data_IF_106394511565
#
_entry.id   IF_106394511565
#
_cell.length_a   1.000
_cell.length_b   1.000
_cell.length_c   1.000
_cell.angle_alpha   90.00
_cell.angle_beta   90.00
_cell.angle_gamma   90.00
#
_symmetry.space_group_name_H-M   'P 1'
#
loop_
_entity.id
_entity.type
_entity.pdbx_description
1 polymer ?
#
# COMPACT_ATOMS: atom_id res chain seq x y z
N UNK A 1 -8.68 -3.37 -16.99
CA UNK A 1 -7.46 -2.98 -15.56
C UNK A 1 -7.86 -1.93 -15.32
N UNK A 2 -8.11 -1.61 -13.96
CA UNK A 2 -8.35 -0.52 -13.32
C UNK A 2 -7.35 0.66 -13.09
N UNK A 3 -7.83 2.23 -13.90
CA UNK A 3 -7.16 2.98 -14.32
C UNK A 3 -8.05 4.57 -12.97
N UNK A 4 -7.50 5.08 -11.93
CA UNK A 4 -8.01 6.26 -11.19
C UNK A 4 -7.47 7.25 -11.66
N UNK A 5 -7.97 8.25 -11.36
CA UNK A 5 -6.95 9.75 -11.81
C UNK A 5 -7.89 10.15 -10.55
N UNK A 6 -6.56 11.14 -10.33
CA UNK A 6 -6.63 12.21 -9.16
C UNK A 6 -6.34 13.28 -9.76
N UNK A 7 -6.18 14.41 -8.81
CA UNK A 7 -5.99 15.89 -8.97
C UNK A 7 -4.46 16.03 -9.95
N UNK A 8 -3.58 15.02 -9.26
CA UNK A 8 -1.80 15.27 -9.20
C UNK A 8 -0.94 13.36 -9.98
N UNK A 9 -2.18 13.01 -9.85
CA UNK A 9 -1.67 11.15 -10.17
C UNK A 9 -2.45 10.51 -10.88
N UNK A 10 -2.13 9.48 -11.84
CA UNK A 10 -2.69 7.97 -12.41
C UNK A 10 -2.57 6.91 -11.95
N UNK A 11 -3.26 6.54 -11.46
CA UNK A 11 -2.81 4.97 -11.04
C UNK A 11 -3.58 4.20 -12.31
N UNK A 12 -2.50 3.06 -13.03
CA UNK A 12 -2.71 2.62 -13.58
C UNK A 12 -2.17 1.03 -13.61
N UNK A 13 -2.45 0.53 -14.93
CA UNK A 13 -1.45 -1.15 -14.46
C UNK A 13 -0.08 -1.13 -14.94
N UNK A 14 1.16 -1.72 -14.15
CA UNK A 14 2.36 -2.32 -14.10
C UNK A 14 3.11 -2.16 -15.70
N UNK A 15 3.82 -1.33 -16.03
CA UNK A 15 4.41 -1.33 -17.20
C UNK A 15 6.11 -2.07 -17.19
N UNK A 16 6.89 -2.47 -17.93
CA UNK A 16 7.68 -2.62 -18.21
C UNK A 16 8.91 -1.53 -17.88
N UNK A 17 8.54 -0.51 -17.87
CA UNK A 17 9.61 0.84 -17.97
C UNK A 17 9.13 1.44 -16.39
N UNK A 18 8.47 0.70 -15.12
CA UNK A 18 8.59 1.05 -13.90
C UNK A 18 9.37 0.19 -13.18
N UNK A 19 9.95 -1.17 -13.67
CA UNK A 19 10.89 -2.01 -13.05
C UNK A 19 12.13 -1.03 -12.96
N UNK A 20 12.77 -0.45 -13.43
CA UNK A 20 13.84 0.66 -12.96
C UNK A 20 13.88 1.26 -11.93
N UNK A 21 12.41 2.27 -11.72
CA UNK A 21 12.61 3.31 -11.00
C UNK A 21 11.80 2.48 -9.06
N UNK A 22 10.91 1.19 -9.57
CA UNK A 22 11.03 0.10 -8.62
C UNK A 22 12.01 0.01 -7.88
N UNK A 23 12.64 -0.50 -8.60
CA UNK A 23 13.98 -1.63 -8.04
C UNK A 23 14.69 -0.52 -7.05
N UNK A 24 15.60 0.75 -8.22
CA UNK A 24 15.65 1.94 -7.63
C UNK A 24 15.28 2.29 -6.10
N UNK A 25 13.75 2.10 -6.06
CA UNK A 25 13.10 2.38 -4.39
C UNK A 25 13.11 1.36 -4.00
N UNK A 26 13.00 0.34 -3.95
CA UNK A 26 13.13 -0.81 -3.13
C UNK A 26 14.47 -1.28 -2.63
N UNK A 27 15.50 -0.87 -3.19
CA UNK A 27 16.99 -0.38 -2.89
C UNK A 27 17.49 0.47 -1.72
N UNK A 28 16.36 1.61 -1.46
CA UNK A 28 16.79 2.49 -0.98
C UNK A 28 16.28 2.36 0.66
N UNK A 29 17.29 2.09 1.78
CA UNK A 29 17.26 1.60 3.08
C UNK A 29 16.46 2.86 3.43
N UNK A 30 16.29 3.91 3.23
CA UNK A 30 15.07 5.04 3.79
C UNK A 30 14.07 4.48 3.42
N UNK A 31 13.52 3.98 2.04
CA UNK A 31 12.59 3.84 1.81
C UNK A 31 12.08 2.03 2.68
N UNK A 32 12.73 1.37 2.72
CA UNK A 32 12.78 0.17 3.34
C UNK A 32 12.74 -0.04 4.68
N UNK A 33 13.44 1.20 5.39
CA UNK A 33 13.26 1.19 6.94
C UNK A 33 12.48 0.37 7.73
N UNK A 34 11.27 0.23 7.21
CA UNK A 34 10.63 -0.35 8.17
C UNK A 34 10.15 -2.23 7.56
N UNK A 35 10.89 -2.25 6.51
CA UNK A 35 10.89 -3.99 5.95
C UNK A 35 12.54 -4.79 6.80
N UNK A 36 12.56 -6.03 6.56
CA UNK A 36 13.65 -7.19 6.79
C UNK A 36 14.88 -6.15 5.89
N UNK A 37 14.80 -6.40 4.78
CA UNK A 37 16.14 -5.52 3.96
C UNK A 37 15.62 -4.57 2.81
N UNK A 38 16.91 -4.15 2.38
CA UNK A 38 16.50 -3.80 1.17
C UNK A 38 16.51 -4.52 0.03
N UNK A 39 16.31 -4.69 -1.09
CA UNK A 39 15.85 -5.78 -1.92
C UNK A 39 16.95 -5.19 -3.35
N UNK A 40 17.19 -6.55 -3.85
CA UNK A 40 18.02 -6.64 -5.22
C UNK A 40 17.34 -6.13 -6.55
N UNK A 41 17.95 -5.82 -7.62
CA UNK A 41 17.12 -5.92 -8.73
C UNK A 41 15.96 -7.08 -8.61
N UNK A 42 16.76 -7.98 -9.13
CA UNK A 42 16.16 -9.30 -8.65
C UNK A 42 14.88 -10.09 -8.01
N UNK A 43 15.20 -10.04 -6.44
CA UNK A 43 14.04 -9.49 -6.07
C UNK A 43 13.01 -8.62 -6.24
N UNK A 44 13.28 -7.13 -6.22
CA UNK A 44 12.43 -6.66 -7.15
C UNK A 44 11.68 -6.85 -8.01
N UNK A 45 12.22 -7.18 -9.22
CA UNK A 45 11.39 -8.13 -10.30
C UNK A 45 10.77 -9.39 -9.99
N UNK A 46 10.94 -9.99 -9.16
CA UNK A 46 10.29 -11.04 -8.73
C UNK A 46 8.76 -10.55 -7.95
N UNK A 47 9.00 -9.27 -6.89
CA UNK A 47 7.87 -8.66 -6.68
C UNK A 47 7.08 -8.36 -7.59
N UNK A 48 7.42 -7.31 -8.84
CA UNK A 48 6.70 -6.22 -9.20
C UNK A 48 6.03 -7.53 -10.19
N UNK A 49 6.63 -8.57 -10.92
CA UNK A 49 5.77 -9.62 -11.44
C UNK A 49 4.78 -10.33 -10.87
N UNK A 50 4.68 -10.54 -9.13
CA UNK A 50 3.63 -11.12 -8.31
C UNK A 50 2.58 -10.23 -8.33
N UNK A 51 2.65 -8.99 -8.25
CA UNK A 51 1.98 -7.65 -8.03
C UNK A 51 1.17 -7.50 -9.47
N UNK A 52 1.91 -7.82 -10.57
CA UNK A 52 1.28 -7.58 -12.03
C UNK A 52 0.04 -8.90 -12.15
N UNK A 53 0.81 -10.10 -11.58
CA UNK A 53 -0.11 -11.29 -11.95
C UNK A 53 -1.25 -10.34 -10.77
N UNK A 54 -1.24 -10.10 -9.53
CA UNK A 54 -2.40 -10.50 -8.76
C UNK A 54 -3.42 -9.86 -9.78
N UNK A 55 -2.98 -8.07 -10.05
CA UNK A 55 -4.08 -7.48 -10.59
C UNK A 55 -4.73 -7.87 -11.97
N UNK A 56 -4.39 -9.54 -12.28
CA UNK A 56 -4.56 -9.94 -13.22
C UNK A 56 -5.96 -10.88 -12.52
N UNK A 57 -5.39 -11.39 -11.49
CA UNK A 57 -6.34 -12.69 -11.13
C UNK A 57 -7.20 -12.57 -10.28
N UNK A 58 -7.16 -11.04 -9.11
CA UNK A 58 -8.16 -10.45 -8.48
C UNK A 58 -8.80 -9.19 -9.22
N UNK A 59 -8.39 -8.51 -10.51
CA UNK A 59 -8.87 -7.37 -10.97
C UNK A 59 -8.28 -6.22 -10.18
N UNK A 60 -8.02 -6.52 -9.06
CA UNK A 60 -7.26 -5.17 -8.62
C UNK A 60 -6.34 -5.77 -7.60
N UNK A 61 -5.28 -4.95 -7.32
CA UNK A 61 -4.04 -4.99 -6.54
C UNK A 61 -3.24 -3.76 -6.31
N UNK A 62 -2.17 -3.60 -5.86
CA UNK A 62 -0.91 -2.73 -6.13
C UNK A 62 -0.50 -2.50 -7.08
N UNK A 63 -1.13 -1.08 -7.38
CA UNK A 63 -0.62 -0.72 -8.91
C UNK A 63 0.25 0.63 -8.83
N UNK A 64 1.16 0.80 -9.77
CA UNK A 64 1.64 1.74 -9.88
C UNK A 64 1.05 3.63 -9.95
N UNK A 65 2.05 4.28 -9.17
CA UNK A 65 1.26 5.85 -9.48
C UNK A 65 2.28 6.54 -10.13
N UNK A 66 1.82 7.08 -11.00
CA UNK A 66 2.25 8.38 -11.88
C UNK A 66 2.03 9.57 -11.83
N UNK A 67 3.15 10.37 -11.30
CA UNK A 67 2.58 11.80 -11.25
C UNK A 67 2.88 12.35 -12.77
N UNK A 68 1.74 13.43 -12.48
CA UNK A 68 0.69 13.99 -13.96
C UNK A 68 2.27 14.71 -14.92
N UNK A 69 2.41 15.66 -13.78
CA UNK A 69 3.43 16.58 -14.32
C UNK A 69 4.67 16.46 -15.16
N UNK A 70 4.97 15.25 -14.85
CA UNK A 70 6.46 14.67 -14.76
C UNK A 70 6.49 13.67 -15.71
N UNK A 71 4.89 12.73 -15.87
CA UNK A 71 5.39 11.31 -16.05
C UNK A 71 6.09 9.99 -14.94
N UNK A 72 6.24 10.91 -14.18
CA UNK A 72 7.38 10.05 -13.25
C UNK A 72 6.77 8.85 -12.97
N UNK A 73 7.41 8.09 -12.30
CA UNK A 73 6.74 6.64 -11.41
C UNK A 73 6.75 7.36 -9.95
N UNK A 74 6.05 7.97 -9.26
CA UNK A 74 6.04 8.43 -8.09
C UNK A 74 6.04 7.22 -6.81
N UNK A 75 5.98 5.57 -6.79
CA UNK A 75 5.31 4.59 -6.12
C UNK A 75 4.36 3.72 -6.34
N UNK A 76 3.89 3.26 -5.89
CA UNK A 76 2.08 2.36 -5.91
C UNK A 76 1.42 2.31 -4.74
N UNK A 77 0.04 2.67 -4.93
CA UNK A 77 -0.20 2.28 -3.82
C UNK A 77 -1.63 1.45 -4.49
N UNK A 78 -2.47 0.87 -3.32
CA UNK A 78 -3.76 -0.26 -3.77
C UNK A 78 -4.36 -0.83 -2.64
N UNK A 79 -5.27 -1.41 -3.18
CA UNK A 79 -5.94 -2.67 -2.19
C UNK A 79 -5.59 -3.78 -2.93
N UNK A 80 -5.11 -5.30 -1.83
CA UNK A 80 -5.22 -6.12 -2.37
C UNK A 80 -5.56 -7.85 -1.26
N UNK A 81 -5.91 -8.71 -1.78
CA UNK A 81 -6.37 -9.63 -0.64
C UNK A 81 -5.67 -9.30 0.68
N UNK A 82 -5.57 -9.62 1.56
CA UNK A 82 -4.62 -9.73 3.03
C UNK A 82 -4.02 -11.00 2.81
N UNK A 83 -2.48 -11.17 3.30
CA UNK A 83 -2.39 -12.34 3.13
C UNK A 83 -2.94 -13.60 4.47
N UNK A 84 -3.52 -14.69 3.91
CA UNK A 84 -4.25 -15.82 4.47
C UNK A 84 -3.72 -15.97 6.15
N UNK A 85 -2.42 -15.95 6.27
CA UNK A 85 -1.96 -16.20 7.31
C UNK A 85 -1.93 -15.13 8.46
N UNK A 86 -2.58 -13.91 8.08
CA UNK A 86 -2.52 -12.91 9.26
C UNK A 86 -4.02 -13.12 10.60
N UNK A 87 -3.84 -12.89 11.31
CA UNK A 87 -4.75 -12.59 12.64
C UNK A 87 -6.21 -12.70 12.38
N UNK A 88 -6.42 -11.14 11.15
CA UNK A 88 -7.38 -10.73 11.05
C UNK A 88 -7.78 -10.96 9.70
N UNK A 89 -7.06 -12.04 8.98
CA UNK A 89 -7.68 -13.05 7.34
C UNK A 89 -8.93 -13.48 7.31
N UNK A 90 -9.82 -13.71 6.69
CA UNK A 90 -9.73 -12.89 5.02
C UNK A 90 -10.44 -11.50 5.23
N UNK A 91 -9.15 -10.46 4.71
CA UNK A 91 -9.79 -8.96 4.48
C UNK A 91 -8.76 -8.62 3.02
N UNK A 92 -9.32 -6.98 2.88
CA UNK A 92 -8.87 -6.65 2.05
C UNK A 92 -7.73 -5.07 2.75
N UNK A 93 -6.85 -5.53 2.19
CA UNK A 93 -5.51 -4.30 2.62
C UNK A 93 -5.60 -3.28 1.90
N UNK A 94 -5.04 -2.18 2.28
CA UNK A 94 -4.87 -0.76 1.17
C UNK A 94 -3.46 -0.83 2.19
N UNK A 95 -2.25 -0.46 1.01
CA UNK A 95 -0.90 -0.51 0.88
C UNK A 95 -0.13 0.78 0.15
N UNK A 96 1.08 1.13 0.25
CA UNK A 96 1.51 2.16 -0.24
C UNK A 96 3.30 1.79 -0.01
N UNK A 97 3.42 2.34 -1.24
CA UNK A 97 5.35 2.62 -1.00
C UNK A 97 5.87 3.69 -1.83
N UNK A 98 6.50 4.46 -2.00
CA UNK A 98 7.16 6.12 -2.54
C UNK A 98 8.19 5.84 -2.63
N UNK A 99 9.24 6.10 -3.28
CA UNK A 99 10.26 6.91 -3.64
C UNK A 99 10.66 8.27 -2.49
N UNK A 100 11.40 8.31 -1.82
CA UNK A 100 12.11 9.55 -1.06
C UNK A 100 11.64 11.09 -1.46
N UNK A 101 11.87 10.94 -2.59
CA UNK A 101 11.47 12.45 -3.52
C UNK A 101 10.05 13.02 -3.70
N UNK A 102 9.22 11.30 -3.04
CA UNK A 102 7.80 12.12 -3.27
C UNK A 102 7.05 12.07 -2.09
N UNK A 103 7.92 12.10 -0.91
CA UNK A 103 7.59 11.98 0.60
C UNK A 103 7.05 13.11 0.53
N UNK A 104 6.54 13.49 1.87
CA UNK A 104 5.92 14.55 2.04
C UNK A 104 4.93 15.72 1.25
N UNK A 105 4.70 15.28 -0.09
CA UNK A 105 3.59 15.63 -0.76
C UNK A 105 2.69 15.23 -1.02
N UNK A 106 1.96 14.58 0.28
CA UNK A 106 0.56 14.10 -0.11
C UNK A 106 -0.21 13.19 -0.94
N UNK A 107 0.81 12.71 -1.62
CA UNK A 107 0.61 11.35 -2.75
C UNK A 107 -0.25 10.51 -2.00
N UNK A 108 0.78 9.92 -1.51
CA UNK A 108 0.33 8.19 -0.56
C UNK A 108 -1.29 8.86 -0.18
N UNK A 109 -1.40 9.79 0.35
CA UNK A 109 -3.42 10.26 0.69
C UNK A 109 -4.07 10.22 0.10
N UNK A 110 -3.71 10.71 -1.21
CA UNK A 110 -4.39 11.29 -2.54
C UNK A 110 -4.92 9.96 -2.94
N UNK A 111 -3.98 9.22 -3.29
CA UNK A 111 -3.69 7.70 -4.01
C UNK A 111 -4.34 6.95 -3.32
N UNK A 112 -4.41 6.71 -2.06
CA UNK A 112 -5.43 5.78 -1.76
C UNK A 112 -6.39 6.43 -0.84
N UNK A 113 -6.99 7.78 -0.78
CA UNK A 113 -7.93 7.89 -0.93
C UNK A 113 -8.65 8.00 -2.26
N UNK A 114 -8.37 7.88 -3.61
CA UNK A 114 -8.68 7.15 -4.73
C UNK A 114 -9.26 5.55 -4.62
N UNK A 115 -8.31 5.11 -4.27
CA UNK A 115 -8.43 3.66 -3.69
C UNK A 115 -9.29 3.14 -2.68
N UNK A 116 -9.70 3.66 -1.98
CA UNK A 116 -11.14 3.33 -0.80
C UNK A 116 -12.28 3.58 -1.54
N UNK A 117 -12.45 4.93 -2.10
CA UNK A 117 -13.45 5.39 -3.17
C UNK A 117 -13.95 4.32 -4.25
N UNK A 118 -13.08 3.79 -4.82
CA UNK A 118 -13.18 2.04 -5.62
C UNK A 118 -13.47 1.32 -4.59
N UNK A 119 -12.56 1.01 -3.87
CA UNK A 119 -13.05 -0.27 -3.17
C UNK A 119 -14.62 -0.03 -2.33
N UNK A 120 -14.78 0.68 -2.25
CA UNK A 120 -16.70 1.08 -1.59
C UNK A 120 -17.81 1.31 -2.43
N UNK A 121 -17.26 1.84 -3.37
CA UNK A 121 -18.88 2.08 -4.34
C UNK A 121 -18.10 1.27 -5.60
N UNK A 122 -17.24 0.58 -5.74
CA UNK A 122 -17.40 0.10 -7.32
C UNK A 122 -17.32 -1.53 -6.71
N UNK A 123 -16.35 -1.88 -5.64
CA UNK A 123 -15.99 -3.33 -5.23
C UNK A 123 -17.15 -3.35 -4.58
N UNK A 124 -17.74 -2.91 -3.54
CA UNK A 124 -18.97 -2.95 -2.86
C UNK A 124 -18.18 -3.64 -1.59
N UNK A 125 -17.21 -3.17 -0.98
CA UNK A 125 -16.30 -3.76 0.18
C UNK A 125 -17.14 -3.30 1.30
N UNK A 126 -17.24 -4.08 2.21
CA UNK A 126 -17.90 -3.50 3.53
C UNK A 126 -16.72 -2.51 4.60
N UNK A 127 -15.35 -3.29 4.45
CA UNK A 127 -13.74 -3.06 5.34
C UNK A 127 -13.00 -3.13 4.58
N UNK A 128 -12.33 -2.13 4.78
CA UNK A 128 -10.76 -1.99 4.30
C UNK A 128 -9.74 -2.11 5.82
N UNK A 129 -8.64 -2.68 5.31
CA UNK A 129 -7.65 -2.51 6.59
C UNK A 129 -6.36 -2.21 5.82
N UNK A 130 -5.61 -1.65 6.82
CA UNK A 130 -4.41 -1.10 6.56
C UNK A 130 -3.41 -1.69 8.10
N UNK A 131 -2.17 -2.19 8.12
CA UNK A 131 -1.20 -2.73 9.07
C UNK A 131 0.33 -1.62 8.85
N UNK A 132 0.97 -1.53 9.74
CA UNK A 132 2.53 -1.15 9.63
C UNK A 132 2.95 -1.20 10.66
N UNK A 133 4.48 -1.78 10.53
CA UNK A 133 4.90 -1.48 11.84
C UNK A 133 4.83 -0.49 13.14
N UNK A 134 4.68 -0.97 13.86
CA UNK A 134 4.00 0.57 14.96
C UNK A 134 4.43 1.27 15.06
N UNK A 135 6.30 1.44 15.26
CA UNK A 135 7.16 2.97 14.83
C UNK A 135 7.25 3.42 13.63
N UNK A 136 6.22 2.78 12.70
CA UNK A 136 5.98 3.11 11.52
C UNK A 136 5.47 4.26 11.68
N UNK A 137 5.46 5.91 12.29
CA UNK A 137 4.47 6.87 12.42
C UNK A 137 4.10 7.45 10.80
N UNK A 138 5.11 7.66 10.07
CA UNK A 138 4.87 7.84 8.56
C UNK A 138 3.28 7.38 8.03
N UNK A 139 3.31 5.92 8.32
CA UNK A 139 2.57 5.31 7.18
C UNK A 139 1.31 5.20 8.19
N UNK A 140 1.32 5.39 9.77
CA UNK A 140 0.40 5.56 10.39
C UNK A 140 -0.39 6.61 10.51
N UNK A 141 -0.12 8.08 10.13
CA UNK A 141 -0.44 8.91 9.79
C UNK A 141 -0.96 9.61 8.46
N UNK A 142 -0.51 8.49 7.81
CA UNK A 142 -1.68 8.38 6.09
C UNK A 142 -2.48 7.66 6.48
N UNK A 143 -2.49 6.76 6.74
CA UNK A 143 -4.25 5.74 7.77
C UNK A 143 -4.55 6.54 8.15
N UNK A 144 -4.57 7.56 9.50
CA UNK A 144 -5.20 8.23 10.30
C UNK A 144 -6.07 9.53 9.42
N UNK A 145 -5.07 9.80 8.13
CA UNK A 145 -5.54 10.99 7.74
C UNK A 145 -6.35 10.33 6.16
N UNK A 146 -6.55 9.54 5.89
CA UNK A 146 -7.30 8.66 4.89
C UNK A 146 -8.59 8.45 5.34
N UNK A 147 -8.64 8.81 7.15
CA UNK A 147 -9.89 8.06 7.49
C UNK A 147 -10.28 6.99 8.83
N UNK A 148 -8.80 6.31 8.36
CA UNK A 148 -8.71 4.82 9.17
C UNK A 148 -8.83 4.79 10.54
N UNK A 149 -9.27 4.18 11.49
CA UNK A 149 -9.06 4.35 12.81
C UNK A 149 -8.18 2.99 13.57
N UNK A 150 -7.15 3.31 14.21
CA UNK A 150 -6.22 2.42 14.43
C UNK A 150 -7.56 1.31 15.35
N UNK A 151 -7.28 -0.09 15.38
CA UNK A 151 -7.63 -0.87 16.05
C UNK A 151 -6.78 -1.55 17.46
N UNK A 152 -7.33 -0.78 18.63
CA UNK A 152 -6.13 -0.97 19.45
C UNK A 152 -6.28 -2.20 20.08
N UNK A 153 -6.90 -3.13 19.83
CA UNK A 153 -7.12 -4.78 20.09
C UNK A 153 -6.26 -5.34 19.35
N UNK A 154 -6.27 -5.23 17.66
CA UNK A 154 -6.01 -5.61 16.51
C UNK A 154 -4.25 -6.19 16.42
N UNK A 155 -3.62 -4.76 17.15
CA UNK A 155 -2.24 -5.41 16.90
C UNK A 155 -1.50 -6.56 17.44
N UNK A 156 -0.71 -6.77 16.60
CA UNK A 156 0.03 -8.11 16.07
C UNK A 156 1.88 -8.77 15.94
N UNK A 157 1.98 -9.68 16.31
CA UNK A 157 3.21 -10.07 15.90
C UNK A 157 3.03 -10.54 14.08
N UNK A 158 4.05 -9.84 13.24
CA UNK A 158 3.44 -10.37 11.71
C UNK A 158 4.27 -12.00 11.74
N UNK A 159 3.70 -12.70 11.21
CA UNK A 159 3.87 -14.30 11.20
C UNK A 159 5.28 -14.66 10.68
N UNK A 160 5.60 -13.50 8.95
CA UNK A 160 7.39 -13.73 8.73
C UNK A 160 8.38 -13.63 9.48
N UNK A 161 8.06 -12.88 10.70
CA UNK A 161 9.03 -12.30 11.68
C UNK A 161 8.93 -13.40 12.48
N UNK A 162 10.43 -13.44 13.11
CA UNK A 162 10.42 -13.79 14.49
C UNK A 162 10.02 -13.04 15.60
N UNK A 163 9.62 -13.61 16.38
CA UNK A 163 8.14 -12.81 17.63
C UNK A 163 9.55 -11.53 18.50
N UNK A 164 10.58 -12.19 18.54
CA UNK A 164 12.01 -11.02 18.90
C UNK A 164 12.55 -9.80 18.26
N UNK A 165 12.14 -9.98 16.78
CA UNK A 165 12.22 -8.92 15.64
C UNK A 165 11.83 -7.54 15.83
N UNK A 166 12.58 -6.45 15.85
CA UNK A 166 12.48 -5.13 16.23
C UNK A 166 11.37 -4.83 15.46
N UNK A 167 10.77 -5.26 14.03
CA UNK A 167 9.66 -4.90 13.36
C UNK A 167 8.78 -5.94 13.31
N UNK A 168 8.28 -7.07 14.02
CA UNK A 168 7.38 -7.82 14.36
C UNK A 168 6.31 -7.13 14.74
N UNK A 169 5.89 -6.40 15.82
CA UNK A 169 4.68 -5.38 16.18
C UNK A 169 4.37 -4.96 15.34
N UNK A 170 3.06 -4.76 14.35
CA UNK A 170 2.24 -4.20 13.78
C UNK A 170 0.82 -3.77 14.72
N UNK A 171 0.96 -1.81 14.17
CA UNK A 171 -0.59 -1.61 14.54
C UNK A 171 -1.54 -1.76 13.05
N UNK A 172 -2.98 -2.42 14.01
CA UNK A 172 -3.53 -2.81 12.28
C UNK A 172 -4.76 -1.37 12.54
N UNK A 173 -5.17 -0.76 11.62
CA UNK A 173 -6.27 0.43 10.75
C UNK A 173 -7.44 -0.59 10.09
N UNK A 174 -8.18 -0.16 10.28
CA UNK A 174 -9.60 -0.30 10.16
C UNK A 174 -10.86 1.09 9.38
N UNK A 175 -10.88 0.93 8.41
CA UNK A 175 -11.89 1.59 7.54
C UNK A 175 -13.51 0.98 6.97
N UNK A 176 -14.91 1.38 7.16
CA UNK A 176 -15.90 0.68 6.44
C UNK A 176 -16.30 1.26 5.70
N UNK A 177 -16.95 1.28 5.01
CA UNK A 177 -17.45 2.19 3.93
C UNK A 177 -18.46 2.88 4.38
N UNK A 178 -19.11 2.84 5.38
CA UNK A 178 -19.88 3.94 6.06
C UNK A 178 -19.29 5.03 6.56
N UNK A 179 -17.89 4.89 7.52
CA UNK A 179 -17.15 5.66 8.01
C UNK A 179 -16.69 6.49 6.86
N UNK A 180 -16.57 5.85 5.75
CA UNK A 180 -16.01 6.49 4.31
C UNK A 180 -17.18 7.44 3.76
N UNK A 181 -18.08 7.01 3.56
CA UNK A 181 -19.57 7.79 3.54
C UNK A 181 -19.71 8.97 4.08
N UNK A 182 -19.21 8.99 4.91
CA UNK A 182 -19.55 10.06 6.58
C UNK A 182 -18.79 11.35 6.05
N UNK A 183 -17.46 11.33 5.26
CA UNK A 183 -16.72 12.40 5.27
C UNK A 183 -16.86 13.15 4.69
#
# INVERSE_FOLDING_TARGET
>A
MIRLETERLILRGWEERDIAPFAAMNADARVMEYFPSVLTFEESRAVFDRLSAGVIEHGFHFQPIEERASGSFAGFVGIAPAPSNLPFAPAVEIGWRLPLEFWGKGYASEAATAWLAHGFNILDLAEIVSFAVEANHRSRAVMTRIGMTQDTGGSFRHPALAADHPLSLHALYRITSTAFAGR
#
